data_IF_553246334740
#
_entry.id   IF_553246334740
#
_cell.length_a   1.000
_cell.length_b   1.000
_cell.length_c   1.000
_cell.angle_alpha   90.00
_cell.angle_beta   90.00
_cell.angle_gamma   90.00
#
_symmetry.space_group_name_H-M   'P 1'
#
loop_
_entity.id
_entity.type
_entity.pdbx_description
1 polymer ?
#
# COMPACT_ATOMS: atom_id res chain seq x y z
N UNK A 1 -14.11 -12.39 1.41
CA UNK A 1 -12.89 -12.09 1.59
C UNK A 1 -12.02 -12.85 1.50
N UNK A 2 -11.40 -14.03 0.57
CA UNK A 2 -10.76 -15.02 0.73
C UNK A 2 -9.19 -14.63 0.52
N UNK A 3 -8.86 -14.79 1.86
CA UNK A 3 -7.45 -14.44 1.79
C UNK A 3 -6.43 -15.98 1.35
N UNK A 4 -4.91 -15.80 0.88
CA UNK A 4 -4.19 -16.94 0.07
C UNK A 4 -3.48 -17.16 1.11
N UNK A 5 -3.47 -18.67 1.84
CA UNK A 5 -2.67 -19.26 2.58
C UNK A 5 -1.48 -20.16 1.45
N UNK A 6 -0.70 -20.54 2.65
CA UNK A 6 0.63 -21.63 1.97
C UNK A 6 0.01 -21.86 0.72
N UNK A 7 -1.01 -22.88 1.13
CA UNK A 7 -1.51 -23.86 0.15
C UNK A 7 -1.70 -23.44 -1.49
N UNK A 8 -2.99 -22.28 -1.61
CA UNK A 8 -3.52 -21.78 -2.03
C UNK A 8 -2.58 -20.73 -3.23
N UNK A 9 -1.39 -20.25 -2.42
CA UNK A 9 -0.24 -19.41 -2.82
C UNK A 9 0.14 -20.96 -3.66
N UNK A 10 0.40 -22.36 -3.21
CA UNK A 10 1.13 -22.93 -4.41
C UNK A 10 -0.13 -23.07 -5.54
N UNK A 11 -1.26 -23.02 -5.56
CA UNK A 11 -1.76 -22.53 -6.69
C UNK A 11 -1.77 -21.71 -7.67
N UNK A 12 -1.52 -20.09 -7.23
CA UNK A 12 -1.33 -18.70 -7.88
C UNK A 12 -0.23 -18.94 -8.70
N UNK A 13 1.01 -19.87 -8.45
CA UNK A 13 2.26 -19.66 -9.08
C UNK A 13 2.40 -21.48 -9.58
N UNK A 14 3.24 -21.23 -10.73
CA UNK A 14 3.83 -22.63 -11.58
C UNK A 14 4.82 -22.73 -10.72
N UNK A 15 5.54 -22.07 -9.75
CA UNK A 15 6.46 -22.38 -8.96
C UNK A 15 6.53 -21.21 -7.57
N UNK A 16 6.98 -21.90 -6.55
CA UNK A 16 7.33 -20.83 -4.89
C UNK A 16 8.67 -21.45 -4.60
N UNK A 17 9.59 -20.56 -4.95
CA UNK A 17 10.52 -20.85 -4.17
C UNK A 17 10.94 -20.37 -2.54
N UNK A 18 11.19 -21.11 -1.75
CA UNK A 18 11.45 -20.73 -0.15
C UNK A 18 12.80 -20.39 0.54
N UNK A 19 13.70 -20.83 -0.68
CA UNK A 19 15.04 -20.71 -0.65
C UNK A 19 15.37 -19.93 -1.99
N UNK A 20 16.22 -18.80 -1.70
CA UNK A 20 16.38 -17.68 -3.12
C UNK A 20 17.58 -17.82 -3.79
N UNK A 21 18.55 -18.97 -3.15
CA UNK A 21 19.59 -19.71 -4.03
C UNK A 21 18.94 -20.25 -5.11
N UNK A 22 18.00 -20.63 -4.90
CA UNK A 22 17.34 -22.01 -6.18
C UNK A 22 16.60 -21.21 -7.17
N UNK A 23 16.37 -19.71 -6.98
CA UNK A 23 15.83 -18.56 -8.12
C UNK A 23 16.22 -18.88 -9.54
N UNK A 24 16.29 -19.48 -10.23
CA UNK A 24 17.04 -19.47 -11.83
C UNK A 24 16.41 -17.60 -12.30
N UNK A 25 16.91 -16.83 -11.66
CA UNK A 25 16.39 -15.61 -12.33
C UNK A 25 16.62 -15.15 -13.64
N UNK A 26 18.12 -15.67 -13.85
CA UNK A 26 18.43 -15.04 -15.45
C UNK A 26 17.74 -15.99 -16.31
N UNK A 27 16.98 -17.17 -16.14
CA UNK A 27 16.35 -17.87 -17.13
C UNK A 27 14.65 -17.60 -17.03
N UNK A 28 14.59 -16.21 -16.58
CA UNK A 28 13.13 -15.59 -16.26
C UNK A 28 12.58 -14.93 -17.69
N UNK A 29 11.59 -14.87 -18.61
CA UNK A 29 11.36 -14.18 -19.50
C UNK A 29 10.77 -13.15 -19.05
N UNK A 30 11.76 -12.00 -18.65
CA UNK A 30 11.60 -10.62 -18.18
C UNK A 30 11.89 -9.90 -19.19
N UNK A 31 10.80 -8.67 -19.90
CA UNK A 31 11.55 -6.87 -20.08
C UNK A 31 12.39 -6.59 -19.35
N UNK A 32 13.49 -5.57 -19.80
CA UNK A 32 14.42 -4.49 -19.32
C UNK A 32 13.60 -3.91 -17.98
N UNK A 33 12.49 -3.33 -18.24
CA UNK A 33 12.05 -2.67 -17.08
C UNK A 33 11.19 -3.65 -16.26
N UNK A 34 10.42 -4.50 -16.12
CA UNK A 34 10.33 -5.72 -15.82
C UNK A 34 11.44 -6.53 -14.19
N UNK A 35 12.51 -6.37 -14.90
CA UNK A 35 13.93 -6.31 -14.23
C UNK A 35 14.34 -5.78 -13.64
N UNK A 36 14.19 -4.43 -13.52
CA UNK A 36 14.76 -3.21 -13.37
C UNK A 36 13.95 -3.08 -12.01
N UNK A 37 12.86 -3.43 -12.02
CA UNK A 37 11.74 -2.54 -10.73
C UNK A 37 11.08 -4.10 -10.57
N UNK A 38 11.56 -5.48 -10.70
CA UNK A 38 11.30 -6.91 -10.29
C UNK A 38 11.80 -7.31 -8.53
N UNK A 39 11.77 -7.72 -7.98
CA UNK A 39 11.62 -7.58 -6.46
C UNK A 39 12.57 -8.86 -6.13
N UNK A 40 12.81 -9.66 -7.10
CA UNK A 40 14.17 -10.50 -7.17
C UNK A 40 15.21 -9.05 -6.95
N UNK A 41 15.68 -7.86 -6.88
CA UNK A 41 16.30 -7.29 -6.71
C UNK A 41 17.27 -6.66 -4.78
N UNK A 42 15.80 -7.39 -4.01
CA UNK A 42 16.20 -7.38 -3.07
C UNK A 42 17.21 -8.42 -2.33
N UNK A 43 17.36 -9.37 -3.15
CA UNK A 43 18.17 -10.31 -2.98
C UNK A 43 19.78 -10.22 -3.10
N UNK A 44 20.02 -8.90 -4.28
CA UNK A 44 21.04 -8.50 -4.11
C UNK A 44 21.93 -7.82 -2.62
N UNK A 45 21.21 -7.33 -1.66
CA UNK A 45 21.59 -6.94 -0.61
C UNK A 45 21.67 -7.63 0.97
N UNK A 46 21.72 -8.88 0.84
CA UNK A 46 21.91 -10.30 1.33
C UNK A 46 20.60 -10.48 2.52
N UNK A 47 20.49 -10.46 3.45
CA UNK A 47 20.06 -11.36 4.21
C UNK A 47 18.45 -10.37 4.50
N UNK A 48 17.13 -10.81 3.84
CA UNK A 48 16.01 -10.35 3.54
C UNK A 48 15.25 -9.31 5.22
N UNK A 49 15.61 -10.36 5.97
CA UNK A 49 14.89 -10.41 7.37
C UNK A 49 15.79 -8.78 7.94
N UNK A 50 17.23 -8.69 8.43
CA UNK A 50 17.77 -7.75 8.06
C UNK A 50 17.45 -6.40 6.92
N UNK A 51 18.06 -6.70 6.02
CA UNK A 51 17.13 -5.69 4.91
C UNK A 51 15.68 -4.81 4.81
N UNK A 52 14.83 -5.86 4.92
CA UNK A 52 13.85 -5.68 5.20
C UNK A 52 12.72 -5.47 5.98
N UNK A 53 12.69 -6.60 7.08
CA UNK A 53 12.31 -6.44 8.34
C UNK A 53 12.29 -5.62 9.29
N UNK A 54 14.08 -5.75 9.92
CA UNK A 54 15.14 -4.96 11.03
C UNK A 54 14.18 -3.54 11.13
N UNK A 55 13.92 -2.76 10.17
CA UNK A 55 13.60 -1.75 10.42
C UNK A 55 12.39 -1.20 11.35
N UNK A 56 11.37 -2.48 11.37
CA UNK A 56 10.31 -2.28 11.79
C UNK A 56 10.95 -2.03 13.39
N UNK A 57 11.51 -2.93 14.00
CA UNK A 57 11.80 -2.94 15.31
C UNK A 57 11.71 -1.99 15.93
N UNK A 58 12.28 -0.76 15.34
CA UNK A 58 12.20 0.49 16.16
C UNK A 58 11.00 1.28 16.35
N UNK A 59 10.04 1.00 15.01
CA UNK A 59 8.55 2.17 14.45
C UNK A 59 7.67 0.82 14.63
N UNK A 60 7.54 0.19 14.43
CA UNK A 60 6.61 -0.91 14.19
C UNK A 60 6.90 -2.41 15.09
N UNK A 61 7.05 -2.16 16.10
CA UNK A 61 7.34 -3.42 17.11
C UNK A 61 6.29 -4.35 16.91
N UNK A 62 4.98 -4.01 17.10
CA UNK A 62 4.35 -5.34 17.42
C UNK A 62 4.04 -6.25 15.64
N UNK A 63 4.11 -5.27 14.75
CA UNK A 63 4.44 -5.71 13.22
C UNK A 63 5.51 -6.77 13.48
N UNK A 64 6.86 -5.97 13.67
CA UNK A 64 7.94 -7.09 13.71
C UNK A 64 7.89 -7.93 14.53
N UNK A 65 7.24 -8.41 15.59
CA UNK A 65 7.36 -9.53 16.23
C UNK A 65 6.58 -10.72 15.09
N UNK A 66 5.95 -10.59 14.48
CA UNK A 66 5.03 -11.56 13.68
C UNK A 66 6.01 -11.34 12.45
N UNK A 67 5.86 -10.24 11.53
CA UNK A 67 7.37 -10.48 10.36
C UNK A 67 8.65 -11.24 10.72
N UNK A 68 9.24 -11.45 11.49
CA UNK A 68 10.71 -11.83 12.13
C UNK A 68 10.43 -13.38 12.29
N UNK A 69 9.24 -14.17 12.41
CA UNK A 69 8.41 -15.61 12.31
C UNK A 69 8.02 -15.85 10.98
N UNK A 70 7.86 -14.42 10.16
CA UNK A 70 7.74 -14.95 8.91
C UNK A 70 8.08 -15.81 7.40
N UNK A 71 7.74 -16.89 6.73
CA UNK A 71 8.58 -17.38 5.90
C UNK A 71 8.42 -16.36 4.43
N UNK A 72 9.65 -15.64 3.76
CA UNK A 72 9.72 -15.08 2.47
C UNK A 72 9.59 -16.12 1.64
N UNK A 73 9.09 -16.01 0.49
CA UNK A 73 8.67 -16.74 -1.12
C UNK A 73 9.04 -16.30 -1.99
N UNK A 74 9.46 -16.41 -2.88
CA UNK A 74 8.94 -15.53 -4.35
C UNK A 74 8.76 -17.29 -5.44
N UNK A 75 7.45 -16.44 -5.45
CA UNK A 75 6.31 -16.45 -6.87
C UNK A 75 6.89 -17.05 -8.06
N UNK A 76 6.89 -17.59 -8.91
CA UNK A 76 6.98 -17.43 -10.72
C UNK A 76 5.95 -17.94 -11.25
N UNK A 77 5.23 -17.57 -11.94
CA UNK A 77 4.26 -17.87 -12.66
C UNK A 77 4.79 -17.85 -14.88
N UNK A 78 4.94 -18.72 -15.13
CA UNK A 78 5.34 -18.90 -15.99
C UNK A 78 4.23 -18.57 -17.20
N UNK A 79 5.21 -18.01 -18.43
CA UNK A 79 4.16 -17.42 -19.56
C UNK A 79 4.17 -18.77 -20.23
N UNK A 80 3.05 -19.09 -20.93
CA UNK A 80 2.84 -20.32 -21.69
C UNK A 80 3.14 -19.35 -23.75
N UNK A 81 3.50 -17.95 -23.47
CA UNK A 81 3.93 -17.31 -24.71
C UNK A 81 5.31 -17.19 -24.76
N UNK A 82 6.06 -17.04 -26.06
CA UNK A 82 6.82 -16.61 -26.04
C UNK A 82 7.34 -15.12 -25.95
N UNK A 83 8.76 -15.42 -25.70
CA UNK A 83 9.13 -13.72 -25.42
C UNK A 83 9.59 -12.96 -26.82
N UNK A 84 8.88 -12.02 -27.22
CA UNK A 84 8.66 -11.16 -25.87
C UNK A 84 6.94 -10.86 -25.84
N UNK A 85 6.29 -11.90 -26.38
CA UNK A 85 4.98 -10.93 -26.50
C UNK A 85 3.95 -12.43 -24.68
N UNK A 86 5.14 -13.31 -24.75
CA UNK A 86 4.96 -13.37 -23.17
C UNK A 86 5.51 -13.00 -21.67
N UNK A 87 5.30 -12.65 -20.77
CA UNK A 87 6.52 -12.28 -19.70
C UNK A 87 6.07 -13.21 -18.36
N UNK A 88 6.90 -13.77 -17.96
CA UNK A 88 7.01 -14.50 -16.65
C UNK A 88 6.27 -13.35 -15.44
N UNK A 89 4.98 -13.75 -14.93
CA UNK A 89 4.67 -13.03 -13.70
C UNK A 89 5.74 -13.87 -12.80
N UNK A 90 6.19 -12.86 -11.66
CA UNK A 90 6.70 -12.99 -10.34
C UNK A 90 6.26 -11.99 -9.48
N UNK A 91 6.84 -12.71 -7.89
CA UNK A 91 6.24 -11.57 -6.60
C UNK A 91 6.87 -12.67 -5.58
N UNK A 92 7.43 -11.29 -5.06
CA UNK A 92 8.24 -11.45 -3.62
C UNK A 92 7.47 -11.34 -2.67
N UNK A 93 6.61 -12.03 -1.82
CA UNK A 93 6.37 -11.88 -0.43
C UNK A 93 6.88 -12.64 1.03
N UNK A 94 5.66 -12.60 1.97
CA UNK A 94 6.18 -13.08 3.09
C UNK A 94 4.56 -13.84 3.88
N UNK A 95 5.12 -14.81 4.03
CA UNK A 95 4.18 -15.94 4.56
C UNK A 95 3.91 -15.88 6.22
N UNK A 96 3.06 -15.14 6.93
CA UNK A 96 3.12 -14.97 8.23
C UNK A 96 1.46 -15.42 9.03
N UNK A 97 1.60 -16.48 9.56
CA UNK A 97 0.80 -17.31 10.60
C UNK A 97 -0.55 -17.58 9.07
N UNK A 98 0.48 -18.78 8.15
CA UNK A 98 -0.94 -18.92 7.34
C UNK A 98 -1.32 -18.09 6.35
N UNK A 99 -0.92 -16.61 6.14
CA UNK A 99 -1.56 -15.68 5.36
C UNK A 99 -0.05 -15.19 4.31
N UNK A 100 -0.59 -15.00 3.14
CA UNK A 100 0.27 -14.45 2.65
C UNK A 100 0.01 -12.97 1.92
N UNK A 101 1.54 -12.20 2.02
CA UNK A 101 1.61 -10.86 1.94
C UNK A 101 2.71 -10.74 0.61
N UNK A 102 2.18 -9.82 0.05
CA UNK A 102 3.05 -9.46 -1.00
C UNK A 102 3.95 -7.98 -0.66
N UNK A 103 5.69 -7.92 -1.42
CA UNK A 103 6.21 -6.84 -1.08
C UNK A 103 6.61 -6.07 -2.64
N UNK A 104 6.29 -5.70 -2.93
CA UNK A 104 6.89 -4.61 -4.20
C UNK A 104 8.34 -4.09 -4.01
N UNK A 105 9.05 -4.28 -4.39
CA UNK A 105 10.23 -3.70 -4.95
C UNK A 105 10.28 -2.10 -5.26
N UNK A 106 11.02 -1.03 -4.97
CA UNK A 106 11.17 -0.04 -5.86
C UNK A 106 12.33 0.94 -5.67
N UNK A 107 13.53 0.91 -6.74
CA UNK A 107 14.65 0.69 -6.70
C UNK A 107 14.98 2.40 -6.74
N UNK A 108 13.97 3.37 -6.23
CA UNK A 108 14.36 4.46 -5.98
C UNK A 108 13.25 5.17 -4.44
N UNK A 109 12.49 3.63 -4.10
CA UNK A 109 12.35 4.09 -2.49
C UNK A 109 13.47 4.38 -1.82
N UNK A 110 13.77 5.61 -0.94
CA UNK A 110 13.95 6.00 0.25
C UNK A 110 15.60 5.52 0.58
N UNK A 111 16.98 6.26 -0.14
CA UNK A 111 17.62 6.76 0.36
C UNK A 111 17.25 8.17 1.94
N UNK A 112 18.16 8.20 3.01
CA UNK A 112 17.50 8.73 3.90
C UNK A 112 17.69 10.06 3.00
N UNK A 113 16.49 11.66 3.45
CA UNK A 113 16.26 12.54 2.60
C UNK A 113 15.34 12.53 0.96
N UNK A 114 14.81 11.84 0.65
CA UNK A 114 14.02 11.91 -0.15
C UNK A 114 12.57 12.87 0.12
N UNK A 115 12.79 13.62 -0.65
CA UNK A 115 11.71 14.75 -0.87
C UNK A 115 10.43 13.88 -1.66
N UNK A 116 10.86 13.06 -2.83
CA UNK A 116 9.14 12.72 -2.97
C UNK A 116 7.81 12.53 -2.22
N UNK A 117 8.27 12.05 -1.33
CA UNK A 117 7.22 11.19 -0.19
C UNK A 117 7.40 12.31 1.19
N UNK A 118 7.39 13.78 0.79
CA UNK A 118 7.28 14.26 2.01
C UNK A 118 6.24 14.54 2.81
N UNK A 119 5.14 13.97 2.55
CA UNK A 119 3.87 13.67 3.48
C UNK A 119 3.26 12.44 4.19
N UNK A 120 4.34 11.52 3.78
CA UNK A 120 3.80 10.46 4.37
C UNK A 120 4.74 10.66 6.11
N UNK A 121 4.28 9.59 7.19
CA UNK A 121 4.95 9.78 8.54
C UNK A 121 6.34 8.89 8.41
N UNK A 122 7.52 9.54 8.87
CA UNK A 122 8.59 9.03 8.75
C UNK A 122 9.12 7.55 8.95
N UNK A 123 8.49 7.37 10.43
CA UNK A 123 8.01 6.01 10.85
C UNK A 123 7.69 5.10 9.89
N UNK A 124 6.89 5.33 8.80
CA UNK A 124 5.94 4.60 7.82
C UNK A 124 6.85 3.88 6.34
N UNK A 125 7.76 5.30 6.40
CA UNK A 125 8.82 5.39 5.33
C UNK A 125 9.94 4.18 5.78
N UNK A 126 10.56 4.81 7.20
CA UNK A 126 11.38 3.97 7.35
C UNK A 126 11.24 2.60 8.54
N UNK A 127 9.55 2.04 7.67
CA UNK A 127 9.33 0.93 7.91
C UNK A 127 8.87 -0.07 6.81
N UNK A 128 7.55 -0.17 6.70
CA UNK A 128 6.33 -0.52 5.39
C UNK A 128 7.06 -0.30 4.06
N UNK A 129 7.54 1.11 4.12
CA UNK A 129 7.98 1.79 2.87
C UNK A 129 9.54 1.83 2.35
N UNK A 130 10.62 1.16 3.34
CA UNK A 130 11.77 1.41 3.39
C UNK A 130 11.96 0.65 1.74
N UNK A 131 12.51 0.95 1.22
CA UNK A 131 13.26 0.25 0.06
C UNK A 131 11.89 -0.57 -0.87
N UNK A 132 10.90 -0.21 -0.68
CA UNK A 132 9.30 -1.22 -1.26
C UNK A 132 8.82 -0.06 -1.22
N UNK A 133 7.50 0.17 -2.20
CA UNK A 133 6.52 1.13 -2.83
C UNK A 133 5.15 0.54 -2.38
N UNK A 134 5.19 -0.96 -1.99
CA UNK A 134 3.78 -1.32 -1.52
C UNK A 134 3.30 -2.64 -0.89
N UNK A 135 3.29 -2.55 0.20
CA UNK A 135 2.83 -4.18 0.83
C UNK A 135 1.29 -4.18 0.75
N UNK A 136 0.99 -5.54 0.80
CA UNK A 136 -0.11 -5.76 0.64
C UNK A 136 -0.95 -7.28 1.27
N UNK A 137 -1.92 -7.56 1.46
CA UNK A 137 -2.31 -8.94 1.34
C UNK A 137 -3.07 -9.76 0.37
N UNK A 138 -2.42 -11.21 0.31
CA UNK A 138 -2.89 -11.69 -0.98
C UNK A 138 -4.13 -11.86 -1.11
N UNK A 139 -4.79 -11.73 -2.05
CA UNK A 139 -6.45 -12.03 -2.11
C UNK A 139 -6.31 -13.42 -3.22
N UNK A 140 -7.45 -14.00 -3.63
CA UNK A 140 -7.67 -15.06 -4.71
C UNK A 140 -7.66 -14.26 -5.80
N UNK A 141 -8.20 -12.63 -6.17
CA UNK A 141 -8.36 -11.82 -7.00
C UNK A 141 -7.18 -10.86 -7.45
N UNK A 142 -7.56 -10.22 -8.72
CA UNK A 142 -6.42 -9.51 -9.18
C UNK A 142 -6.30 -8.67 -8.52
N UNK A 143 -4.69 -7.63 -7.78
CA UNK A 143 -4.17 -7.02 -7.19
C UNK A 143 -5.11 -5.73 -7.51
N UNK A 144 -5.50 -4.79 -6.30
CA UNK A 144 -6.11 -3.87 -6.72
C UNK A 144 -5.14 -2.89 -7.28
N UNK A 145 -5.08 -2.14 -8.57
CA UNK A 145 -3.98 -1.16 -9.10
C UNK A 145 -4.39 0.39 -8.34
N UNK A 146 -5.53 0.50 -7.28
CA UNK A 146 -5.65 1.72 -6.84
C UNK A 146 -5.53 1.69 -5.54
N UNK A 147 -5.40 0.29 -4.63
CA UNK A 147 -5.71 0.32 -3.39
C UNK A 147 -4.88 -0.62 -2.66
N UNK A 148 -4.38 -0.56 -1.50
CA UNK A 148 -3.34 -1.06 -0.84
C UNK A 148 -3.89 -1.44 0.63
N UNK A 149 -4.11 -2.68 1.20
CA UNK A 149 -4.49 -3.39 2.45
C UNK A 149 -3.41 -2.89 3.58
N UNK A 150 -2.50 -2.67 3.35
CA UNK A 150 -1.04 -2.57 3.71
C UNK A 150 -0.74 -0.95 3.25
N UNK A 151 0.65 -0.01 3.70
CA UNK A 151 1.03 0.90 3.42
C UNK A 151 1.75 0.48 1.71
N UNK A 152 1.39 1.89 1.49
CA UNK A 152 1.86 1.98 -0.66
C UNK A 152 1.98 3.29 -0.86
N UNK A 153 2.72 3.09 -1.58
CA UNK A 153 3.20 4.81 -2.17
C UNK A 153 2.21 4.99 -3.64
N UNK A 154 0.85 4.09 -4.24
CA UNK A 154 0.25 4.48 -5.23
C UNK A 154 -0.35 5.55 -5.17
N UNK A 155 -0.58 6.03 -3.93
CA UNK A 155 -1.60 7.07 -3.26
C UNK A 155 -2.31 7.93 -4.49
N UNK A 156 -3.15 6.66 -4.78
CA UNK A 156 -4.27 7.35 -5.24
C UNK A 156 -5.11 8.22 -4.86
N UNK A 157 -5.71 8.92 -5.65
CA UNK A 157 -6.50 10.33 -5.08
C UNK A 157 -7.65 10.01 -4.39
N UNK A 158 -8.17 10.69 -3.89
CA UNK A 158 -9.56 9.95 -2.88
C UNK A 158 -10.48 10.08 -3.79
N UNK A 159 -10.68 10.40 -4.99
CA UNK A 159 -12.04 10.74 -6.12
C UNK A 159 -12.02 9.53 -6.18
N UNK A 160 -10.33 8.55 -7.02
CA UNK A 160 -10.71 7.17 -7.01
C UNK A 160 -11.07 6.16 -6.56
N UNK A 161 -11.27 7.11 -5.15
CA UNK A 161 -11.49 5.34 -4.28
C UNK A 161 -13.16 5.59 -3.46
N UNK A 162 -13.63 6.51 -3.44
CA UNK A 162 -14.73 6.76 -3.02
C UNK A 162 -15.69 7.38 -4.14
N UNK A 163 -16.92 6.10 -4.39
CA UNK A 163 -17.88 6.23 -5.28
C UNK A 163 -18.98 7.50 -4.98
N UNK A 164 -18.70 8.24 -6.00
CA UNK A 164 -20.20 9.27 -6.12
C UNK A 164 -19.39 10.56 -5.44
N UNK A 165 -18.20 10.19 -5.61
CA UNK A 165 -17.12 11.88 -5.28
C UNK A 165 -17.38 13.22 -5.83
N UNK A 166 -17.58 12.27 -7.59
CA UNK A 166 -17.54 13.04 -8.55
C UNK A 166 -19.15 13.01 -9.30
N UNK A 167 -19.07 14.58 -10.21
CA UNK A 167 -20.37 14.41 -11.36
C UNK A 167 -19.94 13.76 -12.60
N UNK A 168 -20.96 13.73 -13.32
CA UNK A 168 -20.79 13.07 -14.85
C UNK A 168 -19.24 13.13 -15.55
N UNK A 169 -18.94 14.43 -15.26
CA UNK A 169 -17.86 15.40 -16.01
C UNK A 169 -16.26 15.30 -15.16
N UNK A 170 -16.51 14.79 -14.40
CA UNK A 170 -15.09 14.38 -13.49
C UNK A 170 -15.26 15.38 -12.23
N UNK A 171 -15.67 16.41 -12.19
CA UNK A 171 -15.67 17.41 -10.89
C UNK A 171 -16.32 16.74 -9.72
N UNK A 172 -15.24 17.36 -9.10
CA UNK A 172 -15.84 16.69 -7.52
C UNK A 172 -17.03 17.31 -7.06
N UNK A 173 -17.27 17.07 -6.39
CA UNK A 173 -19.17 17.44 -5.49
C UNK A 173 -19.25 18.72 -4.98
N UNK A 174 -19.34 20.15 -4.94
CA UNK A 174 -19.38 20.93 -4.15
C UNK A 174 -19.32 20.45 -2.50
N UNK A 175 -20.84 19.49 -1.94
CA UNK A 175 -20.16 19.42 -0.54
C UNK A 175 -19.09 18.74 -0.11
N UNK A 176 -18.20 18.28 -1.18
CA UNK A 176 -17.14 17.11 -0.22
C UNK A 176 -15.91 18.29 -0.66
N UNK A 177 -16.18 19.65 -1.74
CA UNK A 177 -14.88 20.50 -2.00
C UNK A 177 -15.19 21.44 -0.35
N UNK A 178 -16.82 22.19 -0.45
CA UNK A 178 -16.97 23.39 0.18
C UNK A 178 -16.20 22.45 1.99
N UNK A 179 -16.83 20.94 1.94
CA UNK A 179 -16.25 20.67 3.25
C UNK A 179 -15.08 20.19 3.06
N UNK A 180 -13.85 19.85 2.40
CA UNK A 180 -12.93 19.53 2.57
C UNK A 180 -11.71 20.73 3.12
N UNK A 181 -12.43 21.80 1.76
CA UNK A 181 -11.65 23.31 2.13
C UNK A 181 -11.56 23.92 2.99
N UNK A 182 -12.80 23.99 4.04
CA UNK A 182 -13.46 24.28 5.08
C UNK A 182 -12.70 23.60 6.14
N UNK A 183 -12.75 22.34 6.40
CA UNK A 183 -11.64 21.15 6.80
C UNK A 183 -10.04 21.42 7.10
N UNK A 184 -9.52 22.00 6.01
CA UNK A 184 -8.16 22.02 6.05
C UNK A 184 -7.30 22.83 5.23
N UNK A 185 -8.48 24.26 5.42
CA UNK A 185 -7.90 25.63 4.99
C UNK A 185 -7.55 26.25 4.05
N UNK A 186 -7.83 25.18 2.91
CA UNK A 186 -6.75 25.19 1.84
C UNK A 186 -7.25 24.83 0.41
N UNK A 187 -7.45 24.93 -0.83
CA UNK A 187 -7.98 24.66 -1.96
C UNK A 187 -7.93 23.64 -2.42
N UNK A 188 -9.44 22.85 -2.72
CA UNK A 188 -9.15 21.60 -2.99
C UNK A 188 -9.07 21.01 -4.30
N UNK A 189 -8.35 20.25 -4.90
CA UNK A 189 -8.16 19.79 -6.19
C UNK A 189 -9.22 19.05 -6.74
N UNK A 190 -10.23 19.72 -7.58
CA UNK A 190 -11.58 19.71 -8.29
C UNK A 190 -11.59 18.56 -9.38
N UNK A 191 -10.95 18.33 -10.14
CA UNK A 191 -10.32 17.51 -11.38
C UNK A 191 -9.70 17.21 -12.03
N UNK A 192 -8.78 16.56 -12.63
CA UNK A 192 -7.74 16.36 -13.32
C UNK A 192 -7.08 16.05 -14.47
N UNK A 193 -8.41 16.13 -15.45
CA UNK A 193 -7.90 16.01 -17.06
C UNK A 193 -8.00 17.78 -18.03
N UNK A 194 -8.09 18.87 -16.86
CA UNK A 194 -7.55 20.08 -17.14
C UNK A 194 -6.70 21.03 -16.00
N UNK A 195 -5.95 22.13 -16.95
CA UNK A 195 -4.57 22.50 -16.62
C UNK A 195 -5.21 23.53 -14.80
N UNK A 196 -6.86 23.45 -15.20
CA UNK A 196 -7.03 24.28 -14.03
C UNK A 196 -7.02 24.52 -12.56
N UNK A 197 -6.45 23.04 -12.69
CA UNK A 197 -6.50 22.65 -10.84
C UNK A 197 -4.74 21.37 -10.77
N UNK A 198 -4.06 21.80 -11.82
CA UNK A 198 -2.61 21.23 -11.56
C UNK A 198 -1.58 21.84 -11.08
N UNK A 199 -1.80 23.13 -10.39
CA UNK A 199 -1.23 23.33 -9.67
C UNK A 199 -1.19 22.86 -7.83
N UNK A 200 -0.13 22.30 -7.17
CA UNK A 200 -0.20 21.60 -6.61
C UNK A 200 0.59 22.24 -4.99
N UNK A 201 0.89 23.55 -5.34
CA UNK A 201 0.86 24.46 -4.18
C UNK A 201 -0.48 25.84 -4.14
N UNK A 202 -1.55 25.16 -5.29
CA UNK A 202 -2.61 26.11 -4.84
C UNK A 202 -4.10 25.15 -4.19
N UNK A 203 -3.69 23.80 -4.78
CA UNK A 203 -4.72 22.81 -5.06
C UNK A 203 -3.99 21.53 -4.02
N UNK A 204 -4.91 21.37 -2.70
CA UNK A 204 -4.20 19.89 -2.00
C UNK A 204 -5.41 19.17 -2.43
N UNK A 205 -5.01 17.78 -2.74
CA UNK A 205 -5.39 16.59 -2.43
C UNK A 205 -4.77 15.28 -1.62
N UNK A 206 -5.79 14.30 -1.17
CA UNK A 206 -5.55 13.00 -0.32
C UNK A 206 -5.50 12.32 -0.94
N UNK A 207 -4.05 11.58 -0.65
CA UNK A 207 -3.58 10.32 -1.24
C UNK A 207 -3.70 9.40 -0.34
N UNK A 208 -4.42 7.92 -1.05
CA UNK A 208 -4.37 7.07 0.03
C UNK A 208 -3.34 6.08 0.04
N UNK A 209 -2.39 6.34 1.06
CA UNK A 209 -1.77 5.25 1.80
C UNK A 209 -2.39 3.75 2.12
N UNK A 210 -3.38 3.48 2.15
CA UNK A 210 -3.84 2.05 2.37
C UNK A 210 -5.76 2.35 2.47
N UNK A 211 -6.49 1.55 2.23
CA UNK A 211 -7.48 1.09 2.43
C UNK A 211 -7.71 -0.56 2.65
N UNK A 212 -8.25 -0.29 3.96
CA UNK A 212 -8.70 -2.29 4.69
C UNK A 212 -9.89 -2.33 4.14
N UNK A 213 -10.61 -2.24 3.25
CA UNK A 213 -11.50 -2.64 2.27
C UNK A 213 -10.87 -3.72 1.29
N UNK A 214 -11.52 -5.23 0.62
CA UNK A 214 -10.38 -6.13 0.07
C UNK A 214 -10.75 -5.57 -1.54
N UNK A 215 -9.92 -5.87 -2.23
CA UNK A 215 -9.26 -5.34 -3.72
C UNK A 215 -10.80 -5.57 -4.54
N UNK A 216 -11.68 -5.96 -4.30
CA UNK A 216 -13.18 -6.01 -5.19
C UNK A 216 -13.99 -4.80 -4.30
N UNK A 217 -13.89 -4.79 -3.14
CA UNK A 217 -15.02 -4.27 -2.79
C UNK A 217 -14.85 -2.63 -2.53
N UNK A 218 -15.62 -1.49 -3.10
CA UNK A 218 -16.15 -0.34 -3.33
C UNK A 218 -16.88 -0.27 -2.39
N UNK A 219 -17.30 -0.92 -1.36
CA UNK A 219 -18.70 -0.50 0.06
C UNK A 219 -18.51 0.90 0.84
N UNK A 220 -19.81 1.19 1.38
CA UNK A 220 -19.12 2.17 2.19
C UNK A 220 -18.68 1.32 3.70
N UNK A 221 -17.39 0.78 3.55
CA UNK A 221 -17.14 -0.02 4.66
C UNK A 221 -15.86 0.10 4.83
N UNK A 222 -15.06 -0.49 6.02
CA UNK A 222 -13.42 -0.08 6.36
C UNK A 222 -13.31 1.21 6.48
N UNK A 223 -12.06 1.09 6.68
CA UNK A 223 -11.31 3.04 6.98
C UNK A 223 -10.37 2.79 5.70
N UNK A 224 -9.99 4.04 5.32
CA UNK A 224 -9.47 4.52 4.06
C UNK A 224 -8.24 5.72 5.05
N UNK A 225 -6.97 5.35 4.86
CA UNK A 225 -6.17 6.33 5.16
C UNK A 225 -5.55 6.92 4.28
N UNK A 226 -5.53 8.44 4.73
CA UNK A 226 -4.77 9.26 3.46
C UNK A 226 -3.65 10.27 4.21
N UNK A 227 -2.79 10.64 3.22
CA UNK A 227 -1.74 11.84 3.74
C UNK A 227 -2.70 13.06 2.51
N UNK A 228 -1.87 14.54 2.98
CA UNK A 228 -2.68 15.65 2.05
C UNK A 228 -1.34 15.91 1.61
N UNK A 229 -1.45 15.93 0.27
CA UNK A 229 -0.39 16.46 -0.85
C UNK A 229 0.33 17.88 0.08
N UNK A 230 -0.30 18.65 0.72
CA UNK A 230 -0.37 20.37 1.17
C UNK A 230 0.21 19.87 2.54
N UNK A 231 0.29 19.17 3.39
CA UNK A 231 0.33 18.91 4.85
C UNK A 231 1.91 18.62 4.77
N UNK A 232 3.37 19.17 5.19
CA UNK A 232 3.95 18.86 5.96
C UNK A 232 4.67 18.46 6.57
N UNK A 233 3.54 18.38 7.79
CA UNK A 233 3.53 18.10 9.07
C UNK A 233 3.49 16.23 8.95
N UNK A 234 3.34 15.90 7.90
CA UNK A 234 2.91 14.43 7.65
C UNK A 234 1.82 13.76 8.27
N UNK A 235 0.92 14.28 8.42
CA UNK A 235 -0.28 14.27 8.87
C UNK A 235 -1.18 12.70 8.16
N UNK A 236 -1.57 12.15 9.08
CA UNK A 236 -2.89 10.74 8.08
C UNK A 236 -3.89 11.27 8.79
N UNK A 237 -4.73 10.92 7.58
CA UNK A 237 -6.86 11.33 7.77
C UNK A 237 -7.13 10.05 7.55
N UNK A 238 -8.21 9.93 8.35
CA UNK A 238 -8.97 8.34 8.35
C UNK A 238 -10.30 9.01 8.09
N UNK A 239 -10.79 8.33 6.55
CA UNK A 239 -12.18 8.25 5.91
C UNK A 239 -13.04 7.07 6.80
N UNK A 240 -14.09 7.08 7.57
CA UNK A 240 -14.82 5.42 8.14
C UNK A 240 -15.44 5.58 6.75
N UNK A 241 -15.74 4.37 6.52
CA UNK A 241 -16.89 3.67 6.13
C UNK A 241 -16.92 4.33 4.38
N UNK A 242 -16.11 5.09 3.50
CA UNK A 242 -16.03 5.45 2.58
C UNK A 242 -16.56 6.87 2.67
N UNK A 243 -17.03 7.34 3.96
CA UNK A 243 -17.67 8.45 4.12
C UNK A 243 -16.83 10.15 4.50
N UNK A 244 -16.61 10.59 3.67
CA UNK A 244 -15.46 11.73 3.53
C UNK A 244 -15.75 12.47 4.23
N UNK A 245 -17.11 12.64 4.67
CA UNK A 245 -17.66 13.78 5.61
C UNK A 245 -17.61 13.28 7.18
N UNK A 246 -17.11 11.63 7.48
CA UNK A 246 -16.45 11.44 8.71
C UNK A 246 -14.99 11.43 8.76
N UNK A 247 -14.38 12.53 7.98
CA UNK A 247 -12.85 12.29 8.09
C UNK A 247 -12.43 12.74 9.79
N UNK A 248 -11.36 12.34 9.88
CA UNK A 248 -10.91 12.61 11.61
C UNK A 248 -8.95 12.42 11.02
N UNK A 249 -8.24 12.75 11.63
CA UNK A 249 -6.75 12.40 11.88
C UNK A 249 -6.30 11.72 12.69
N UNK A 250 -5.65 10.96 12.92
CA UNK A 250 -5.34 9.97 13.40
C UNK A 250 -4.08 10.54 14.40
N UNK A 251 -4.30 10.64 15.63
CA UNK A 251 -3.23 10.93 16.82
C UNK A 251 -2.18 10.49 16.39
N UNK A 252 -1.78 9.22 16.20
CA UNK A 252 -0.36 8.19 16.09
C UNK A 252 -0.61 7.21 14.88
N UNK A 253 -0.25 8.08 13.57
CA UNK A 253 -0.05 7.46 12.37
C UNK A 253 0.24 5.86 12.73
N UNK A 254 1.51 6.22 13.27
CA UNK A 254 2.59 4.94 13.63
C UNK A 254 1.86 3.51 14.37
N UNK A 255 1.52 4.02 15.34
CA UNK A 255 1.05 3.39 16.21
C UNK A 255 -0.56 2.61 15.95
N UNK A 256 -1.00 3.47 15.37
CA UNK A 256 -2.42 2.62 14.79
C UNK A 256 -2.18 1.89 13.38
N UNK A 257 -1.22 2.13 12.53
CA UNK A 257 -0.65 0.99 11.60
C UNK A 257 -0.33 -0.26 12.19
N UNK A 258 0.91 0.46 12.89
CA UNK A 258 1.29 -1.19 13.62
C UNK A 258 0.27 -2.18 14.37
N UNK A 259 -0.45 -1.50 15.18
CA UNK A 259 -1.94 -2.11 16.04
C UNK A 259 -2.59 -2.86 14.55
N UNK A 260 -2.89 -2.47 13.55
CA UNK A 260 -3.90 -2.84 12.44
C UNK A 260 -3.60 -4.19 11.46
N UNK A 261 -1.57 -3.56 11.47
CA UNK A 261 -0.83 -4.88 10.79
C UNK A 261 -0.93 -6.03 11.32
N UNK A 262 -0.51 -5.93 12.66
CA UNK A 262 -0.65 -6.88 13.89
C UNK A 262 -1.68 -7.56 14.37
N UNK A 263 -3.06 -6.63 13.76
CA UNK A 263 -4.57 -7.15 13.60
C UNK A 263 -4.63 -8.06 12.60
N UNK A 264 -3.96 -7.94 11.39
CA UNK A 264 -4.17 -8.94 9.98
C UNK A 264 -3.38 -10.31 10.28
N UNK A 265 -2.00 -10.32 10.67
CA UNK A 265 -1.25 -11.08 11.10
C UNK A 265 -1.53 -11.91 12.52
N UNK A 266 -2.11 -11.70 12.89
CA UNK A 266 -2.65 -12.33 14.23
C UNK A 266 -3.89 -13.17 13.57
N UNK A 267 -4.68 -12.50 12.21
CA UNK A 267 -5.72 -13.67 12.22
C UNK A 267 -6.97 -12.90 12.82
N UNK A 268 -6.85 -11.96 13.74
CA UNK A 268 -7.84 -11.48 14.66
C UNK A 268 -9.16 -11.53 14.19
N UNK A 269 -10.41 -11.91 14.23
CA UNK A 269 -11.80 -12.00 13.67
C UNK A 269 -12.21 -10.39 14.02
N UNK A 270 -12.99 -10.00 12.98
CA UNK A 270 -13.56 -8.58 12.42
C UNK A 270 -12.62 -7.26 12.21
N UNK A 271 -13.06 -6.42 12.35
CA UNK A 271 -12.68 -4.89 11.71
C UNK A 271 -11.58 -4.35 12.76
N UNK A 272 -10.39 -3.74 12.09
CA UNK A 272 -9.54 -3.30 13.82
C UNK A 272 -10.57 -1.77 13.01
N UNK A 273 -10.63 -1.27 14.44
CA UNK A 273 -11.60 0.09 14.67
C UNK A 273 -10.16 1.39 14.65
N UNK A 274 -9.86 1.86 13.80
CA UNK A 274 -9.21 3.06 13.58
C UNK A 274 -9.47 3.86 14.53
N UNK A 275 -11.09 4.14 14.89
CA UNK A 275 -11.67 5.49 15.74
C UNK A 275 -10.66 5.40 17.25
N UNK A 276 -10.68 4.50 17.37
CA UNK A 276 -9.18 4.51 18.90
C UNK A 276 -8.59 5.55 19.15
N UNK A 277 -7.79 6.12 17.48
CA UNK A 277 -6.59 6.32 17.21
C UNK A 277 -7.34 8.33 17.18
N UNK A 278 -8.22 8.33 16.44
CA UNK A 278 -8.94 9.36 15.66
C UNK A 278 -9.56 10.41 16.73
N UNK A 279 -8.98 11.71 16.01
CA UNK A 279 -9.27 12.76 16.55
C UNK A 279 -10.15 13.65 15.88
N UNK A 280 -10.85 15.28 16.30
CA UNK A 280 -11.07 15.94 15.55
C UNK A 280 -9.73 17.02 15.05
N UNK A 281 -9.86 18.07 14.09
CA UNK A 281 -9.12 18.72 13.43
C UNK A 281 -9.67 19.47 12.92
#
# INVERSE_FOLDING_TARGET
MKFVNEQELRKLFTTIYYDMNDIPYESLSLTKLNRKFNDYNFFQYGDLFEYIIAPFKDTQPLSYEYLIQGQFFYGVDKSNDPFPFGTDFTQLGIVVNDRAYFIYYDPYSYAENNQQYSTIPLAILNSWLYRSRRWGIIEETVHGIYKSTLPSTLLMPLHSLIAGFEDKKGYALPKYVDFLEAKFNHSFRQEYDTDDFLDDEKYFELRCLLDTRPNESWDKSGFQLFVSSHNQERNVYLVPQADVLKIKKLSNPAEAIDHYATHLFAKKEGEFDFMQYAEDF
#
